data_IF_946642010639
#
_entry.id   IF_946642010639
#
_cell.length_a   1.000
_cell.length_b   1.000
_cell.length_c   1.000
_cell.angle_alpha   90.00
_cell.angle_beta   90.00
_cell.angle_gamma   90.00
#
_symmetry.space_group_name_H-M   'P 1'
#
loop_
_entity.id
_entity.type
_entity.pdbx_description
1 polymer ?
#
# COMPACT_ATOMS: atom_id res chain seq x y z
N UNK A 1 3.86 24.93 -11.35
CA UNK A 1 3.32 23.32 -11.64
C UNK A 1 2.15 23.06 -12.51
N UNK A 2 2.87 22.46 -13.59
CA UNK A 2 1.54 22.41 -14.58
C UNK A 2 0.48 21.34 -13.79
N UNK A 3 -0.63 21.47 -14.59
CA UNK A 3 -1.72 20.50 -14.59
C UNK A 3 -1.96 18.93 -13.94
N UNK A 4 -0.71 18.13 -15.03
CA UNK A 4 -0.43 17.10 -15.08
C UNK A 4 0.55 16.81 -13.81
N UNK A 5 1.32 17.28 -12.90
CA UNK A 5 2.36 17.65 -11.90
C UNK A 5 1.12 17.10 -10.62
N UNK A 6 -0.17 18.50 -10.87
CA UNK A 6 -0.95 18.64 -9.60
C UNK A 6 -1.72 17.32 -9.29
N UNK A 7 -2.28 16.62 -10.45
CA UNK A 7 -2.89 15.66 -10.67
C UNK A 7 -2.46 14.61 -9.82
N UNK A 8 -1.30 14.49 -10.32
CA UNK A 8 -0.12 12.96 -10.36
C UNK A 8 -0.06 13.49 -8.97
N UNK A 9 0.48 14.29 -8.04
CA UNK A 9 0.26 14.48 -6.81
C UNK A 9 -0.46 14.18 -5.77
N UNK A 10 -1.72 14.90 -6.57
CA UNK A 10 -3.13 14.59 -5.89
C UNK A 10 -3.49 13.14 -5.69
N UNK A 11 -3.09 12.20 -6.46
CA UNK A 11 -3.22 10.83 -6.57
C UNK A 11 -2.56 10.31 -6.21
N UNK A 12 -1.25 10.32 -5.89
CA UNK A 12 -0.34 9.99 -5.26
C UNK A 12 -0.70 10.10 -3.29
N UNK A 13 -1.24 11.77 -3.14
CA UNK A 13 -1.27 11.90 -2.06
C UNK A 13 -3.01 10.97 -1.64
N UNK A 14 -4.11 10.74 -2.28
CA UNK A 14 -5.44 10.46 -2.23
C UNK A 14 -4.55 8.75 -1.86
N UNK A 15 -4.17 7.49 -2.78
CA UNK A 15 -4.06 6.32 -2.93
C UNK A 15 -3.36 6.05 -1.47
N UNK A 16 -2.18 6.68 -1.13
CA UNK A 16 -1.46 6.71 0.02
C UNK A 16 -1.83 6.90 0.99
N UNK A 17 -2.57 7.94 1.22
CA UNK A 17 -3.34 8.28 2.88
C UNK A 17 -4.86 7.50 2.48
N UNK A 18 -5.08 6.59 2.02
CA UNK A 18 -6.15 5.64 1.72
C UNK A 18 -5.79 4.32 2.24
N UNK A 19 -4.63 4.24 2.54
CA UNK A 19 -4.10 2.99 3.55
C UNK A 19 -4.00 3.10 4.72
N UNK A 20 -3.82 4.51 5.01
CA UNK A 20 -3.59 4.84 6.52
C UNK A 20 -4.58 4.52 7.61
N UNK A 21 -5.74 4.47 7.45
CA UNK A 21 -6.92 4.63 8.06
C UNK A 21 -6.69 2.75 8.67
N UNK A 22 -6.91 2.35 7.34
CA UNK A 22 -7.09 0.94 7.51
C UNK A 22 -5.87 0.25 7.88
N UNK A 23 -4.29 0.72 7.69
CA UNK A 23 -3.45 -0.11 8.46
C UNK A 23 -3.53 0.63 10.22
N UNK A 24 -3.85 1.46 10.09
CA UNK A 24 -3.90 1.71 11.53
C UNK A 24 -5.32 0.95 12.32
N UNK A 25 -6.10 1.05 12.01
CA UNK A 25 -7.67 -0.29 12.21
C UNK A 25 -6.76 -1.43 12.66
N UNK A 26 -6.33 -2.30 11.55
CA UNK A 26 -5.54 -3.31 11.57
C UNK A 26 -4.71 -3.39 12.63
N UNK A 27 -3.54 -2.55 13.42
CA UNK A 27 -2.83 -2.49 14.63
C UNK A 27 -3.28 -2.44 15.25
N UNK A 28 -4.73 -1.41 15.74
CA UNK A 28 -4.72 -1.19 16.83
C UNK A 28 -6.04 -2.92 17.60
N UNK A 29 -6.91 -3.26 16.30
CA UNK A 29 -7.57 -4.20 16.62
C UNK A 29 -6.91 -5.42 16.43
N UNK A 30 -5.92 -5.50 16.03
CA UNK A 30 -5.47 -6.98 15.45
C UNK A 30 -6.74 -7.81 14.55
N UNK A 31 -7.74 -7.31 14.45
CA UNK A 31 -8.42 -8.44 13.80
C UNK A 31 -8.34 -7.54 12.42
N UNK A 32 -7.86 -8.98 11.52
CA UNK A 32 -7.47 -9.25 10.45
C UNK A 32 -8.33 -10.26 9.54
N UNK A 33 -9.93 -10.50 9.83
CA UNK A 33 -10.67 -11.27 9.71
C UNK A 33 -10.93 -11.06 7.93
N UNK A 34 -11.07 -10.25 7.87
CA UNK A 34 -11.71 -9.06 6.41
C UNK A 34 -10.52 -8.95 6.16
N UNK A 35 -9.16 -9.61 6.08
CA UNK A 35 -7.96 -9.22 5.38
C UNK A 35 -8.03 -10.36 4.22
N UNK A 36 -8.31 -10.09 2.89
CA UNK A 36 -8.00 -11.13 2.16
C UNK A 36 -6.52 -10.91 2.23
N UNK A 37 -5.70 -12.57 2.23
CA UNK A 37 -4.13 -12.97 1.93
C UNK A 37 -4.28 -12.74 0.59
N UNK A 38 -4.76 -13.55 -0.20
CA UNK A 38 -4.11 -13.21 -1.52
C UNK A 38 -4.10 -11.83 -2.81
N UNK A 39 -5.42 -11.08 -2.03
CA UNK A 39 -5.40 -9.88 -2.25
C UNK A 39 -4.38 -8.82 -1.96
N UNK A 40 -4.18 -8.96 -0.90
CA UNK A 40 -2.92 -8.08 -0.53
C UNK A 40 -1.96 -8.56 -0.65
N UNK A 41 -1.58 -9.85 -0.70
CA UNK A 41 -0.07 -10.96 -1.75
C UNK A 41 0.25 -10.21 -3.18
N UNK A 42 -1.68 -10.42 -3.88
CA UNK A 42 -1.30 -9.19 -5.44
C UNK A 42 -0.34 -8.01 -5.18
N UNK A 43 -1.37 -7.71 -4.47
CA UNK A 43 -1.17 -6.37 -4.38
C UNK A 43 0.14 -5.58 -4.27
N UNK A 44 0.64 -6.14 -3.21
CA UNK A 44 2.01 -5.97 -3.01
C UNK A 44 3.23 -6.05 -3.75
N UNK A 45 3.15 -7.54 -4.80
CA UNK A 45 3.70 -7.52 -5.77
C UNK A 45 3.85 -6.78 -6.78
N UNK A 46 2.43 -6.19 -6.80
CA UNK A 46 2.18 -5.50 -7.70
C UNK A 46 2.63 -3.58 -7.78
N UNK A 47 2.49 -3.45 -6.86
CA UNK A 47 3.50 -1.86 -6.09
C UNK A 47 4.89 -2.22 -6.05
N UNK A 48 5.20 -3.51 -6.16
CA UNK A 48 6.94 -3.44 -5.55
C UNK A 48 7.18 -3.83 -6.92
N UNK A 49 6.48 -4.06 -8.35
CA UNK A 49 6.89 -3.60 -9.96
C UNK A 49 6.74 -2.16 -9.79
N UNK A 50 5.69 -1.62 -9.88
CA UNK A 50 5.31 -0.35 -9.90
C UNK A 50 6.25 0.69 -9.67
N UNK A 51 6.84 0.24 -8.41
CA UNK A 51 8.15 0.98 -7.94
C UNK A 51 9.44 0.76 -8.58
N UNK A 52 9.78 -0.35 -8.74
CA UNK A 52 10.84 -0.71 -9.57
C UNK A 52 10.27 -0.17 -11.09
N UNK A 53 9.50 -0.21 -11.76
CA UNK A 53 9.27 0.70 -12.83
C UNK A 53 8.85 2.19 -12.76
N UNK A 54 8.63 3.31 -11.83
CA UNK A 54 9.17 3.87 -11.04
C UNK A 54 10.43 5.09 -11.46
N UNK A 55 11.31 4.11 -10.72
CA UNK A 55 12.50 4.07 -10.29
C UNK A 55 13.30 4.22 -11.84
N UNK A 56 13.09 3.07 -12.87
CA UNK A 56 13.37 2.75 -14.06
C UNK A 56 13.11 4.24 -15.00
N UNK A 57 12.22 4.77 -14.44
CA UNK A 57 11.47 5.72 -15.22
C UNK A 57 11.94 7.21 -14.63
N UNK A 58 12.49 6.57 -13.84
CA UNK A 58 13.22 8.23 -12.56
C UNK A 58 11.71 8.95 -12.67
N UNK A 59 10.79 8.43 -11.90
CA UNK A 59 9.49 9.11 -11.56
C UNK A 59 8.64 9.46 -10.54
N UNK A 60 9.78 10.63 -9.96
CA UNK A 60 9.60 10.49 -8.47
C UNK A 60 8.15 10.72 -7.55
N UNK A 61 7.13 11.36 -8.10
CA UNK A 61 5.95 11.37 -7.59
C UNK A 61 5.56 9.86 -6.91
N UNK A 62 5.61 8.76 -8.46
CA UNK A 62 5.36 7.88 -8.45
C UNK A 62 6.08 6.42 -7.54
N UNK A 63 7.36 6.64 -7.78
CA UNK A 63 8.34 6.30 -6.96
C UNK A 63 7.62 6.63 -5.02
N UNK A 64 7.94 7.82 -4.62
CA UNK A 64 7.43 8.17 -3.48
C UNK A 64 6.14 7.50 -2.91
N UNK A 65 4.83 7.69 -3.79
CA UNK A 65 3.52 6.97 -3.59
C UNK A 65 3.79 5.13 -3.41
N UNK A 66 4.11 4.84 -3.97
CA UNK A 66 4.42 3.32 -3.87
C UNK A 66 5.46 2.70 -2.83
N UNK A 67 6.63 3.60 -3.07
CA UNK A 67 7.57 3.07 -1.52
C UNK A 67 6.41 2.55 -0.36
N UNK A 68 5.84 4.77 -0.15
CA UNK A 68 5.24 4.34 0.87
C UNK A 68 4.00 3.48 1.05
N UNK A 69 3.22 2.67 0.13
CA UNK A 69 2.19 2.14 0.01
C UNK A 69 2.08 0.64 0.25
N UNK A 70 3.43 0.19 -0.42
CA UNK A 70 4.72 -0.86 -0.43
C UNK A 70 4.47 -1.02 1.42
N UNK A 71 5.08 -0.18 2.06
CA UNK A 71 5.45 -0.31 3.29
C UNK A 71 4.28 -0.38 4.39
N UNK A 72 2.90 0.05 4.26
CA UNK A 72 2.14 0.41 4.56
C UNK A 72 1.07 -0.93 4.61
N UNK A 73 1.05 -1.66 2.87
CA UNK A 73 0.10 -2.71 2.42
C UNK A 73 0.91 -4.15 3.45
N UNK A 74 2.33 -4.03 3.41
CA UNK A 74 3.18 -4.83 3.86
C UNK A 74 3.03 -5.21 5.21
N UNK A 75 2.99 -4.38 5.87
CA UNK A 75 2.78 -4.45 7.13
C UNK A 75 1.93 -4.97 7.39
N UNK A 76 0.20 -4.43 6.67
CA UNK A 76 -0.97 -5.34 7.24
C UNK A 76 -1.11 -7.02 6.56
N UNK A 77 -0.06 -7.12 5.57
CA UNK A 77 -0.08 -8.65 4.61
C UNK A 77 0.57 -9.32 5.89
N UNK A 78 1.52 -9.12 6.98
CA UNK A 78 2.77 -9.77 8.00
C UNK A 78 1.49 -10.09 9.16
N UNK A 79 0.72 -8.75 9.45
CA UNK A 79 -0.53 -9.21 10.49
C UNK A 79 -0.97 -9.99 10.28
N UNK A 80 -1.86 -9.84 8.67
CA UNK A 80 -2.64 -10.95 8.11
C UNK A 80 -1.86 -12.59 8.42
N UNK A 81 -0.83 -12.66 7.73
CA UNK A 81 -0.17 -13.98 8.33
C UNK A 81 0.10 -14.28 9.71
N UNK A 82 0.66 -13.34 10.49
CA UNK A 82 1.03 -13.36 11.99
C UNK A 82 -0.57 -13.88 12.98
N UNK A 83 -1.29 -13.51 12.24
CA UNK A 83 -2.65 -13.55 13.26
C UNK A 83 -3.77 -14.18 12.55
N UNK A 84 -3.34 -15.21 11.33
CA UNK A 84 -4.13 -16.03 10.51
C UNK A 84 -5.53 -16.78 11.56
N UNK A 85 -4.67 -17.65 12.54
CA UNK A 85 -5.30 -18.62 13.22
C UNK A 85 -6.33 -18.35 14.15
N UNK A 86 -6.64 -16.24 13.87
CA UNK A 86 -7.93 -15.89 14.24
C UNK A 86 -8.98 -15.24 14.36
N UNK A 87 -8.61 -15.94 12.68
CA UNK A 87 -9.43 -15.65 11.41
C UNK A 87 -10.34 -16.47 10.91
N UNK A 88 -10.27 -18.40 11.65
CA UNK A 88 -10.39 -19.11 11.03
C UNK A 88 -11.20 -20.04 11.67
#
# INVERSE_FOLDING_TARGET
MDLTELIGFTAAFLTTVAFLPQTLLVLRTRDVSGVSLGMYSLFCAGIALWLVYGLLKGAWPLIVANLITLGLSSSILVMRIRFAKQAA
#
